data_IF_017758569627
#
_entry.id   IF_017758569627
#
_cell.length_a   1.000
_cell.length_b   1.000
_cell.length_c   1.000
_cell.angle_alpha   90.00
_cell.angle_beta   90.00
_cell.angle_gamma   90.00
#
_symmetry.space_group_name_H-M   'P 1'
#
loop_
_entity.id
_entity.type
_entity.pdbx_description
1 polymer ?
#
# COMPACT_ATOMS: atom_id res chain seq x y z
N UNK A 1 51.57 26.27 -16.48
CA UNK A 1 52.38 24.82 -17.53
C UNK A 1 52.63 24.05 -16.31
N UNK A 2 51.82 22.99 -16.14
CA UNK A 2 52.47 21.54 -15.37
C UNK A 2 51.38 20.61 -15.44
N UNK A 3 51.15 19.86 -16.60
CA UNK A 3 50.21 18.30 -16.25
C UNK A 3 50.56 17.38 -15.65
N UNK A 4 50.04 16.55 -15.72
CA UNK A 4 49.63 14.78 -15.69
C UNK A 4 49.21 14.72 -14.51
N UNK A 5 48.49 12.97 -14.66
CA UNK A 5 47.42 13.07 -14.41
C UNK A 5 47.05 11.15 -13.72
N UNK A 6 45.92 11.48 -12.93
CA UNK A 6 45.64 10.17 -12.21
C UNK A 6 43.68 10.15 -12.44
N UNK A 7 43.47 9.24 -13.62
CA UNK A 7 42.69 8.00 -13.65
C UNK A 7 41.47 7.95 -13.28
N UNK A 8 40.27 7.80 -13.88
CA UNK A 8 39.26 7.44 -13.31
C UNK A 8 39.13 6.25 -12.67
N UNK A 9 38.44 6.04 -11.46
CA UNK A 9 37.50 5.09 -10.83
C UNK A 9 35.88 4.87 -11.67
N UNK A 10 35.46 4.32 -12.32
CA UNK A 10 34.40 3.47 -12.37
C UNK A 10 33.95 2.63 -11.57
N UNK A 11 32.94 2.57 -10.77
CA UNK A 11 32.32 2.00 -10.04
C UNK A 11 31.27 1.07 -10.25
N UNK A 12 31.48 -0.33 -10.89
CA UNK A 12 29.89 -0.73 -11.14
C UNK A 12 29.66 -1.49 -10.03
N UNK A 13 28.41 -0.52 -9.80
CA UNK A 13 27.87 -1.48 -8.62
C UNK A 13 26.35 -2.44 -9.53
N UNK A 14 27.05 -3.74 -9.28
CA UNK A 14 25.99 -5.11 -9.49
C UNK A 14 25.53 -5.28 -8.08
N UNK A 15 23.58 -4.79 -8.60
CA UNK A 15 22.61 -5.48 -7.47
C UNK A 15 22.85 -7.16 -8.25
N UNK A 16 23.29 -7.80 -7.24
CA UNK A 16 22.56 -9.27 -7.36
C UNK A 16 21.49 -9.35 -6.77
N UNK A 17 20.40 -9.77 -6.74
CA UNK A 17 18.89 -10.47 -5.92
C UNK A 17 19.55 -11.33 -5.04
N UNK A 18 19.47 -11.09 -3.86
CA UNK A 18 19.44 -12.92 -2.77
C UNK A 18 18.25 -13.59 -3.41
N UNK A 19 18.15 -14.83 -3.78
CA UNK A 19 17.47 -16.12 -4.19
C UNK A 19 17.50 -17.01 -3.25
N UNK A 20 16.88 -16.72 -2.08
CA UNK A 20 16.63 -18.09 -0.97
C UNK A 20 16.17 -19.46 -1.55
N UNK A 21 16.92 -20.09 -2.24
CA UNK A 21 16.80 -21.70 -2.40
C UNK A 21 16.49 -22.74 -1.49
N UNK A 22 15.70 -22.98 -0.78
CA UNK A 22 15.50 -24.32 0.51
C UNK A 22 15.65 -25.72 -0.50
N UNK A 23 17.20 -26.59 -0.40
CA UNK A 23 17.03 -28.04 -1.51
C UNK A 23 16.83 -28.65 0.81
N UNK A 24 16.22 -29.58 0.95
CA UNK A 24 16.50 -30.64 2.08
C UNK A 24 15.98 -31.89 0.85
N UNK A 25 16.84 -32.74 1.30
CA UNK A 25 17.52 -34.52 0.88
C UNK A 25 16.72 -35.29 1.38
N UNK A 26 15.83 -36.25 0.73
CA UNK A 26 15.46 -37.13 1.58
C UNK A 26 16.79 -38.34 2.25
N UNK A 27 16.02 -39.64 2.75
CA UNK A 27 16.15 -41.33 2.39
C UNK A 27 15.13 -41.60 1.86
N UNK A 28 15.43 -42.63 1.53
CA UNK A 28 14.81 -43.72 0.79
C UNK A 28 14.19 -44.95 1.94
N UNK A 29 12.74 -45.65 1.57
CA UNK A 29 12.68 -46.62 1.77
C UNK A 29 11.43 -47.17 0.82
N UNK A 30 11.49 -48.78 0.27
CA UNK A 30 10.76 -49.59 -0.87
C UNK A 30 10.23 -50.67 -0.47
N UNK A 31 9.65 -50.55 -1.61
CA UNK A 31 8.61 -51.84 -2.42
C UNK A 31 7.10 -51.80 -1.51
N UNK A 32 6.61 -51.40 -2.63
CA UNK A 32 4.83 -52.10 -2.48
C UNK A 32 3.83 -52.03 -4.29
N UNK A 33 4.55 -53.32 -5.00
CA UNK A 33 3.90 -52.65 -6.43
C UNK A 33 2.76 -53.46 -6.56
N UNK A 34 1.82 -52.70 -7.01
CA UNK A 34 0.43 -53.09 -7.53
C UNK A 34 0.10 -52.60 -8.51
N UNK A 35 -0.02 -53.24 -9.18
CA UNK A 35 -0.92 -53.08 -11.19
C UNK A 35 -1.90 -52.59 -11.17
N UNK A 36 -2.09 -51.99 -11.20
CA UNK A 36 -3.76 -51.45 -12.05
C UNK A 36 -3.52 -50.26 -12.97
N UNK A 37 -4.01 -51.13 -14.23
CA UNK A 37 -4.76 -50.72 -15.53
C UNK A 37 -4.16 -49.52 -16.05
N UNK A 38 -3.34 -49.40 -16.93
CA UNK A 38 -2.73 -47.72 -17.52
C UNK A 38 -4.26 -47.21 -18.39
N UNK A 39 -5.30 -46.42 -17.55
CA UNK A 39 -5.82 -45.13 -18.48
C UNK A 39 -4.98 -44.10 -19.18
N UNK A 40 -4.73 -43.88 -19.99
CA UNK A 40 -3.89 -42.68 -20.55
C UNK A 40 -4.79 -41.28 -19.89
N UNK A 41 -4.48 -40.75 -19.37
CA UNK A 41 -5.22 -39.37 -19.49
C UNK A 41 -5.66 -39.09 -20.84
N UNK A 42 -6.85 -38.68 -21.00
CA UNK A 42 -7.09 -37.65 -22.06
C UNK A 42 -6.90 -36.36 -21.73
N UNK A 43 -5.80 -35.37 -22.75
CA UNK A 43 -5.62 -34.12 -22.13
C UNK A 43 -6.81 -33.44 -22.90
N UNK A 44 -7.13 -32.92 -21.47
CA UNK A 44 -8.51 -32.02 -21.51
C UNK A 44 -7.63 -31.17 -21.03
N UNK A 45 -7.91 -30.42 -22.44
CA UNK A 45 -7.79 -29.01 -23.22
C UNK A 45 -9.10 -28.31 -22.72
N UNK A 46 -9.18 -27.61 -21.30
CA UNK A 46 -10.13 -27.38 -20.53
C UNK A 46 -10.07 -25.79 -20.94
N UNK A 47 -10.70 -25.40 -22.40
CA UNK A 47 -11.17 -24.13 -22.85
C UNK A 47 -11.68 -23.34 -21.57
N UNK A 48 -11.89 -23.25 -20.47
CA UNK A 48 -12.44 -22.40 -19.22
C UNK A 48 -11.74 -21.82 -18.56
N UNK A 49 -11.08 -20.30 -19.05
CA UNK A 49 -10.60 -19.74 -18.09
C UNK A 49 -11.40 -18.96 -16.70
N UNK A 50 -11.03 -19.62 -15.46
CA UNK A 50 -11.76 -19.46 -14.63
C UNK A 50 -11.23 -17.99 -13.98
N UNK A 51 -11.32 -16.67 -13.85
CA UNK A 51 -11.12 -15.26 -13.23
C UNK A 51 -11.41 -15.51 -11.58
N UNK A 52 -10.57 -15.76 -10.92
CA UNK A 52 -10.69 -15.75 -9.67
C UNK A 52 -10.68 -14.25 -9.38
N UNK A 53 -11.77 -13.20 -8.99
CA UNK A 53 -11.56 -11.96 -8.61
C UNK A 53 -11.20 -11.92 -7.16
N UNK A 54 -12.02 -12.87 -6.38
CA UNK A 54 -11.48 -12.71 -4.73
C UNK A 54 -10.05 -12.17 -4.42
N UNK A 55 -10.76 -11.34 -3.11
CA UNK A 55 -9.22 -10.35 -2.80
C UNK A 55 -8.95 -11.69 -1.31
N UNK A 56 -7.87 -11.59 -1.26
CA UNK A 56 -7.31 -12.44 -0.47
C UNK A 56 -6.83 -11.44 1.13
N UNK A 57 -6.62 -12.29 2.32
CA UNK A 57 -6.20 -11.49 3.04
C UNK A 57 -4.54 -10.97 2.95
N UNK A 58 -3.90 -11.78 2.55
CA UNK A 58 -2.51 -11.58 2.30
C UNK A 58 -2.77 -10.12 1.36
N UNK A 59 -2.96 -9.91 0.06
CA UNK A 59 -3.37 -8.90 -0.53
C UNK A 59 -3.89 -7.73 0.36
N UNK A 60 -4.77 -7.94 0.98
CA UNK A 60 -5.62 -6.78 1.86
C UNK A 60 -4.32 -6.21 2.98
N UNK A 61 -3.42 -7.47 3.66
CA UNK A 61 -2.51 -6.59 4.48
C UNK A 61 -1.13 -6.65 3.73
N UNK A 62 -0.88 -6.54 2.82
CA UNK A 62 0.34 -5.94 1.41
C UNK A 62 -0.24 -4.30 1.03
N UNK A 63 -1.89 -4.55 0.73
CA UNK A 63 -2.30 -3.07 0.45
C UNK A 63 -2.00 -1.81 1.60
N UNK A 64 -2.34 -2.50 2.44
CA UNK A 64 -2.69 -1.49 3.79
C UNK A 64 -0.53 -1.42 4.69
N UNK A 65 0.18 -1.99 4.13
CA UNK A 65 1.46 -2.10 4.54
C UNK A 65 2.38 -0.87 3.30
N UNK A 66 1.71 -1.04 2.16
CA UNK A 66 1.91 0.09 1.15
C UNK A 66 1.45 1.25 1.04
N UNK A 67 0.38 1.48 1.65
CA UNK A 67 -0.22 2.35 2.30
C UNK A 67 0.62 3.24 3.49
N UNK A 68 1.15 2.51 4.09
CA UNK A 68 2.42 3.03 5.06
C UNK A 68 3.25 3.74 4.94
N UNK A 69 3.99 2.71 4.32
CA UNK A 69 5.24 2.72 3.44
C UNK A 69 5.07 4.12 2.74
N UNK A 70 4.04 4.34 1.51
CA UNK A 70 3.74 5.61 1.04
C UNK A 70 3.92 6.43 1.65
N UNK A 71 3.45 6.70 2.96
CA UNK A 71 2.92 7.93 3.90
C UNK A 71 4.32 8.55 4.37
N UNK A 72 4.97 6.96 4.50
CA UNK A 72 6.68 7.26 5.18
C UNK A 72 7.34 7.49 3.77
N UNK A 73 7.51 7.17 3.01
CA UNK A 73 7.50 8.19 1.36
C UNK A 73 7.37 9.32 1.41
N UNK A 74 6.41 9.74 1.11
CA UNK A 74 5.92 11.20 1.13
C UNK A 74 6.65 12.23 2.31
N UNK A 75 6.88 11.98 3.21
CA UNK A 75 7.06 12.94 4.58
C UNK A 75 9.13 13.05 4.32
N UNK A 76 9.75 11.83 3.83
CA UNK A 76 10.74 11.65 3.55
C UNK A 76 11.38 12.44 2.75
N UNK A 77 10.43 12.65 1.24
CA UNK A 77 10.69 13.16 0.17
C UNK A 77 10.50 14.71 0.22
N UNK A 78 9.49 15.02 1.41
CA UNK A 78 9.39 16.64 1.56
C UNK A 78 10.58 17.28 2.51
N UNK A 79 10.68 16.11 3.50
CA UNK A 79 12.43 16.73 4.23
C UNK A 79 13.27 16.88 3.23
N UNK A 80 13.46 16.14 2.19
CA UNK A 80 14.87 15.81 1.19
C UNK A 80 14.74 16.58 0.18
N UNK A 81 13.93 16.68 -0.66
CA UNK A 81 13.29 17.31 -1.50
C UNK A 81 11.87 18.78 -1.39
N UNK A 82 11.90 18.83 -0.69
CA UNK A 82 10.66 19.71 -0.66
C UNK A 82 9.12 19.77 -1.22
N UNK A 83 8.33 20.66 -1.02
CA UNK A 83 6.69 20.45 -1.20
C UNK A 83 6.76 19.61 -2.52
N UNK A 84 7.37 20.50 -3.88
CA UNK A 84 6.94 20.40 -5.32
C UNK A 84 7.24 18.40 -5.29
N UNK A 85 8.48 18.21 -5.28
CA UNK A 85 8.47 16.87 -5.25
C UNK A 85 7.58 15.90 -4.53
N UNK A 86 7.37 16.15 -3.12
CA UNK A 86 6.55 15.59 -2.23
C UNK A 86 4.74 15.27 -3.08
N UNK A 87 4.37 17.02 -3.31
CA UNK A 87 3.05 16.88 -3.77
C UNK A 87 2.84 15.58 -5.73
N UNK A 88 3.68 15.91 -6.13
CA UNK A 88 4.00 14.57 -7.29
C UNK A 88 4.04 13.29 -6.85
N UNK A 89 4.85 13.36 -5.66
CA UNK A 89 4.81 11.71 -5.84
C UNK A 89 3.59 11.52 -4.72
N UNK A 90 2.58 12.68 -4.05
CA UNK A 90 1.57 12.33 -3.00
C UNK A 90 0.20 11.56 -4.29
N UNK A 91 0.63 12.50 -5.49
CA UNK A 91 -0.70 13.03 -6.37
C UNK A 91 -0.40 11.07 -7.34
N UNK A 92 0.93 11.11 -7.74
CA UNK A 92 1.17 9.32 -7.95
C UNK A 92 0.24 8.61 -7.44
N UNK A 93 0.63 8.01 -5.82
CA UNK A 93 0.21 7.41 -4.91
C UNK A 93 -1.17 7.34 -4.52
N UNK A 94 -2.16 8.07 -4.65
CA UNK A 94 -3.44 8.44 -4.33
C UNK A 94 -4.36 7.89 -5.82
N UNK A 95 -3.28 8.23 -7.06
CA UNK A 95 -4.16 7.84 -8.46
C UNK A 95 -4.12 6.30 -8.35
N UNK A 96 -3.19 5.67 -7.59
CA UNK A 96 -2.47 3.86 -7.75
C UNK A 96 -3.87 3.35 -6.64
N UNK A 97 -3.64 3.90 -5.19
CA UNK A 97 -3.43 3.67 -4.01
C UNK A 97 -5.26 3.24 -4.22
N UNK A 98 -6.00 4.85 -4.59
CA UNK A 98 -7.39 5.24 -4.61
C UNK A 98 -7.94 4.87 -5.80
N UNK A 99 -9.45 4.39 -5.81
CA UNK A 99 -10.20 4.08 -7.07
C UNK A 99 -11.13 5.29 -7.43
N UNK A 100 -10.46 6.38 -7.71
CA UNK A 100 -10.64 7.37 -8.31
C UNK A 100 -11.31 7.75 -9.85
N UNK A 101 -10.71 6.55 -10.33
CA UNK A 101 -10.72 6.24 -11.40
C UNK A 101 -11.34 5.67 -11.94
N UNK A 102 -12.21 5.21 -11.10
CA UNK A 102 -13.70 4.07 -10.59
C UNK A 102 -14.98 4.74 -10.33
N UNK A 103 -14.72 5.85 -10.04
CA UNK A 103 -16.16 6.23 -9.20
C UNK A 103 -15.73 7.47 -8.18
N UNK A 104 -16.54 7.66 -6.85
CA UNK A 104 -15.99 8.60 -6.30
C UNK A 104 -15.01 7.54 -4.48
N UNK A 105 -14.71 7.97 -4.18
CA UNK A 105 -14.05 7.36 -2.99
C UNK A 105 -14.65 8.03 -1.74
N UNK A 106 -15.35 7.38 -0.91
CA UNK A 106 -15.81 7.89 0.97
C UNK A 106 -14.49 8.20 1.01
N UNK A 107 -13.95 9.50 1.31
CA UNK A 107 -12.83 9.74 2.04
C UNK A 107 -13.06 10.98 3.22
N UNK A 108 -13.05 10.63 4.89
CA UNK A 108 -13.20 10.87 5.78
C UNK A 108 -11.72 10.86 6.33
N UNK A 109 -11.16 11.86 6.27
CA UNK A 109 -9.42 12.09 6.62
C UNK A 109 -9.61 12.44 8.63
N UNK A 110 -8.62 12.50 9.22
CA UNK A 110 -8.62 12.43 10.42
C UNK A 110 -8.80 13.96 11.25
N UNK A 111 -7.89 15.00 10.59
CA UNK A 111 -7.82 16.10 11.22
C UNK A 111 -8.57 17.18 10.11
N UNK A 112 -9.57 16.95 9.81
CA UNK A 112 -10.77 17.82 9.28
C UNK A 112 -11.98 17.64 10.37
N UNK A 113 -12.76 19.01 10.23
CA UNK A 113 -13.79 19.39 10.64
C UNK A 113 -15.15 20.46 9.80
N UNK A 114 -16.08 20.47 10.28
CA UNK A 114 -17.15 21.14 9.61
C UNK A 114 -17.74 20.74 8.44
N UNK A 115 -17.73 21.84 7.20
CA UNK A 115 -18.36 21.19 5.57
C UNK A 115 -16.97 20.59 4.95
N UNK A 116 -16.10 20.69 5.28
CA UNK A 116 -14.84 20.09 5.33
C UNK A 116 -14.43 18.79 5.96
N UNK A 117 -15.39 18.24 6.58
CA UNK A 117 -15.19 16.95 7.34
C UNK A 117 -14.97 16.04 5.86
N UNK A 118 -15.68 15.56 5.29
CA UNK A 118 -15.71 14.69 4.23
C UNK A 118 -15.24 15.13 3.17
N UNK A 119 -14.45 14.41 2.14
CA UNK A 119 -13.54 14.60 0.61
C UNK A 119 -13.84 13.40 -0.09
N UNK A 120 -14.57 13.89 -0.99
CA UNK A 120 -14.98 12.85 -2.40
C UNK A 120 -14.25 12.95 -3.62
N UNK A 121 -12.96 13.81 -3.73
CA UNK A 121 -12.31 13.93 -5.23
C UNK A 121 -11.14 13.85 -4.90
N UNK A 122 -10.36 13.20 -5.41
CA UNK A 122 -9.29 13.07 -5.92
C UNK A 122 -7.79 14.48 -5.29
N UNK A 123 -8.59 15.63 -5.76
CA UNK A 123 -7.76 17.20 -5.85
C UNK A 123 -8.15 17.33 -3.87
N UNK A 124 -9.45 16.45 -3.35
CA UNK A 124 -9.54 16.98 -1.71
C UNK A 124 -8.23 16.24 -0.99
N UNK A 125 -8.72 14.33 -1.35
CA UNK A 125 -7.34 13.60 -0.63
C UNK A 125 -5.63 14.46 -0.68
N UNK A 126 -5.62 14.92 -2.11
CA UNK A 126 -4.42 15.43 -2.10
C UNK A 126 -3.87 16.37 -1.37
N UNK A 127 -5.19 17.44 -1.15
CA UNK A 127 -4.82 18.50 -0.43
C UNK A 127 -4.84 18.43 0.81
N UNK A 128 -5.55 17.04 1.69
CA UNK A 128 -5.34 16.61 2.86
C UNK A 128 -4.02 16.34 2.97
N UNK A 129 -3.30 15.16 2.42
CA UNK A 129 -2.01 15.16 2.27
C UNK A 129 -0.39 15.66 2.67
N UNK A 130 -1.04 16.49 1.42
CA UNK A 130 0.19 17.55 1.82
C UNK A 130 -0.14 19.06 1.32
N UNK A 131 -0.94 19.68 1.34
CA UNK A 131 -1.96 20.85 1.22
C UNK A 131 -1.90 22.12 0.32
N UNK A 132 -2.11 22.98 0.30
CA UNK A 132 -1.02 24.05 -0.55
C UNK A 132 -2.48 23.96 -1.84
N UNK A 133 -4.06 23.56 -1.20
CA UNK A 133 -4.61 24.12 -2.12
C UNK A 133 -5.51 24.99 -1.83
N UNK A 134 -5.73 25.85 -2.21
CA UNK A 134 -6.43 27.61 -1.67
C UNK A 134 -8.08 26.65 -1.52
N UNK A 135 -8.76 26.01 -1.90
CA UNK A 135 -10.20 25.11 -1.87
C UNK A 135 -10.03 24.77 -0.49
N UNK A 136 -8.67 23.99 0.52
CA UNK A 136 -8.81 23.88 1.46
C UNK A 136 -7.96 24.31 2.14
N UNK A 137 -8.53 25.61 2.59
CA UNK A 137 -6.95 26.52 3.05
C UNK A 137 -6.68 25.87 4.58
N UNK A 138 -7.17 25.15 5.22
CA UNK A 138 -6.92 24.25 6.68
C UNK A 138 -5.83 22.85 6.54
N UNK A 139 -5.88 22.92 5.36
CA UNK A 139 -5.18 21.62 4.86
C UNK A 139 -3.68 21.92 5.23
N UNK A 140 -3.11 21.75 6.20
CA UNK A 140 -1.29 22.02 6.49
C UNK A 140 -0.80 20.70 5.95
N UNK A 141 -0.85 19.81 5.26
CA UNK A 141 -0.34 18.17 4.60
C UNK A 141 -0.37 17.69 5.79
N UNK A 142 -1.22 16.70 6.10
CA UNK A 142 -0.70 15.36 6.81
C UNK A 142 0.28 14.35 7.04
N UNK A 143 1.24 14.29 5.45
CA UNK A 143 1.71 13.55 5.13
C UNK A 143 3.31 14.34 5.57
N UNK A 144 3.30 15.41 5.65
CA UNK A 144 4.11 16.18 5.86
C UNK A 144 4.71 16.49 7.44
N UNK A 145 4.31 15.87 8.24
CA UNK A 145 4.41 15.65 9.72
C UNK A 145 5.81 15.17 10.02
N UNK A 146 6.53 14.49 9.16
CA UNK A 146 7.87 14.12 9.39
C UNK A 146 7.77 12.81 9.75
N UNK A 147 6.98 11.97 9.35
CA UNK A 147 6.03 10.49 9.40
C UNK A 147 7.35 9.49 9.09
N UNK A 148 8.04 8.94 10.02
CA UNK A 148 9.01 7.50 9.75
C UNK A 148 8.78 6.05 9.61
N UNK A 149 7.50 5.73 10.47
CA UNK A 149 7.35 4.54 10.74
C UNK A 149 5.35 3.93 10.85
N UNK A 150 4.72 3.32 10.05
CA UNK A 150 3.60 3.42 10.10
C UNK A 150 3.85 1.95 10.58
N UNK A 151 2.78 1.71 11.67
CA UNK A 151 2.05 0.33 12.16
C UNK A 151 0.62 0.24 12.32
N UNK A 152 -0.01 -0.76 11.65
CA UNK A 152 -1.32 -0.88 11.42
C UNK A 152 -1.68 -2.84 12.19
N UNK A 153 -2.81 -2.36 12.84
CA UNK A 153 -3.21 -3.61 13.66
C UNK A 153 -4.72 -3.41 13.34
N UNK A 154 -5.01 -4.41 12.79
CA UNK A 154 -6.88 -4.96 12.69
C UNK A 154 -6.90 -5.38 13.60
N UNK A 155 -8.51 -4.90 14.08
CA UNK A 155 -9.56 -5.79 14.99
C UNK A 155 -10.05 -6.71 14.12
N UNK A 156 -10.08 -6.59 12.71
CA UNK A 156 -11.05 -7.90 11.94
C UNK A 156 -10.74 -7.19 10.56
N UNK A 157 -10.83 -8.02 9.48
CA UNK A 157 -10.65 -7.83 8.17
C UNK A 157 -11.76 -9.03 7.51
N UNK A 158 -12.70 -8.33 7.10
CA UNK A 158 -14.07 -8.86 6.53
C UNK A 158 -13.69 -9.14 4.86
N UNK A 159 -14.08 -10.20 4.25
CA UNK A 159 -14.05 -10.14 2.55
C UNK A 159 -15.19 -10.63 2.24
N UNK A 160 -15.61 -10.18 1.08
CA UNK A 160 -16.48 -10.82 0.44
C UNK A 160 -16.27 -10.84 -1.15
N UNK A 161 -15.54 -11.89 -2.07
CA UNK A 161 -15.58 -11.77 -3.12
C UNK A 161 -14.36 -10.61 -3.81
N UNK A 162 -14.96 -9.71 -4.56
CA UNK A 162 -13.93 -8.69 -4.81
C UNK A 162 -13.68 -7.54 -4.22
N UNK A 163 -13.93 -7.36 -2.84
CA UNK A 163 -14.14 -6.48 -1.80
C UNK A 163 -13.80 -6.74 -0.46
N UNK A 164 -12.95 -6.33 0.07
CA UNK A 164 -12.28 -6.02 1.46
C UNK A 164 -12.76 -4.96 2.22
N UNK A 165 -13.27 -5.07 3.45
CA UNK A 165 -13.10 -4.28 4.84
C UNK A 165 -12.47 -4.21 5.81
N UNK A 166 -11.82 -3.54 6.17
CA UNK A 166 -10.45 -3.61 7.41
C UNK A 166 -10.74 -2.40 8.38
N UNK A 167 -10.94 -2.85 9.67
CA UNK A 167 -11.20 -2.10 11.17
C UNK A 167 -10.17 -2.27 11.86
N UNK A 168 -9.97 -1.41 12.44
CA UNK A 168 -8.61 -1.45 13.57
C UNK A 168 -8.29 0.14 14.06
N UNK A 169 -6.79 0.00 14.66
CA UNK A 169 -6.01 1.18 14.36
C UNK A 169 -4.60 1.20 13.36
N UNK A 170 -4.16 2.47 13.70
CA UNK A 170 -3.05 2.74 12.68
C UNK A 170 -2.19 3.75 13.85
N UNK A 171 -0.83 3.30 13.67
CA UNK A 171 -0.08 3.78 14.54
C UNK A 171 0.97 4.52 13.97
N UNK A 172 0.80 5.71 13.86
CA UNK A 172 2.20 6.38 13.16
C UNK A 172 3.06 7.06 13.93
N UNK A 173 4.81 6.97 13.60
CA UNK A 173 5.61 8.08 14.06
C UNK A 173 5.97 8.83 13.51
N UNK A 174 6.21 9.86 14.36
CA UNK A 174 7.12 10.81 13.37
C UNK A 174 9.06 10.87 13.86
N UNK A 175 9.61 12.08 13.07
CA UNK A 175 10.95 11.43 13.40
C UNK A 175 11.60 12.43 14.71
N UNK A 176 10.77 12.39 15.71
CA UNK A 176 10.97 12.90 16.92
C UNK A 176 10.61 11.36 17.92
N UNK A 177 10.27 10.85 17.34
CA UNK A 177 9.92 9.56 17.80
C UNK A 177 8.06 9.47 18.68
N UNK A 178 7.27 10.66 18.64
CA UNK A 178 6.56 10.73 19.10
C UNK A 178 5.17 9.66 18.31
N UNK A 179 4.63 8.81 19.00
CA UNK A 179 3.48 8.37 18.64
C UNK A 179 2.07 8.92 18.27
N UNK A 180 1.73 8.61 17.19
CA UNK A 180 -0.16 9.32 16.75
C UNK A 180 -0.96 8.09 16.69
N UNK A 181 -1.97 7.52 17.28
CA UNK A 181 -2.74 6.57 16.97
C UNK A 181 -4.36 6.86 16.36
N UNK A 182 -4.69 6.08 15.12
CA UNK A 182 -6.29 6.75 14.69
C UNK A 182 -6.92 5.58 14.83
N UNK A 183 -8.09 5.88 14.98
CA UNK A 183 -8.99 4.71 14.12
C UNK A 183 -9.47 4.67 12.73
N UNK A 184 -9.16 3.18 12.30
CA UNK A 184 -9.48 3.70 10.88
C UNK A 184 -10.18 2.21 10.58
N UNK A 185 -10.70 2.53 9.21
CA UNK A 185 -11.61 1.66 8.48
C UNK A 185 -11.46 2.01 6.90
N UNK A 186 -10.75 1.02 6.22
CA UNK A 186 -10.79 0.73 4.92
C UNK A 186 -11.21 0.00 4.42
N UNK A 187 -12.03 0.18 3.04
CA UNK A 187 -12.81 -0.23 2.32
C UNK A 187 -11.77 -0.37 0.97
N UNK A 188 -11.81 -1.73 0.51
CA UNK A 188 -10.97 -1.59 -0.82
C UNK A 188 -11.97 -2.48 -1.84
N UNK A 189 -11.70 -2.70 -3.31
CA UNK A 189 -12.10 -3.43 -4.29
C UNK A 189 -11.25 -3.77 -5.22
N UNK A 190 -11.25 -4.66 -5.69
CA UNK A 190 -10.40 -5.51 -7.05
C UNK A 190 -11.27 -4.94 -8.13
N UNK A 191 -10.87 -3.72 -8.82
CA UNK A 191 -10.93 -3.20 -10.57
C UNK A 191 -10.69 -4.06 -11.43
N UNK A 192 -11.23 -4.15 -12.23
CA UNK A 192 -11.25 -5.04 -13.24
C UNK A 192 -9.33 -4.78 -14.35
N UNK A 193 -8.40 -4.30 -14.14
CA UNK A 193 -7.21 -4.57 -14.24
C UNK A 193 -6.51 -5.45 -12.95
N UNK A 194 -7.20 -6.32 -11.92
CA UNK A 194 -6.95 -6.95 -11.11
C UNK A 194 -6.66 -5.70 -9.69
N UNK A 195 -6.33 -4.88 -9.75
CA UNK A 195 -5.69 -3.42 -8.84
C UNK A 195 -6.61 -3.69 -7.74
N UNK A 196 -6.14 -3.91 -6.22
CA UNK A 196 -6.88 -3.46 -5.39
C UNK A 196 -6.40 -1.81 -5.13
N UNK A 197 -7.68 -1.36 -4.96
CA UNK A 197 -7.84 0.17 -4.42
C UNK A 197 -8.77 0.44 -3.23
N UNK A 198 -8.27 1.86 -2.81
CA UNK A 198 -9.13 1.89 -1.43
C UNK A 198 -10.55 2.41 -2.31
N UNK A 199 -11.49 2.45 -1.86
CA UNK A 199 -12.50 3.14 -2.16
C UNK A 199 -13.49 3.72 -0.53
N UNK A 200 -13.39 3.11 0.17
CA UNK A 200 -13.36 4.23 1.78
C UNK A 200 -12.19 4.30 2.48
N UNK A 201 -11.74 5.12 2.92
CA UNK A 201 -11.20 5.40 4.32
C UNK A 201 -11.74 6.43 5.41
N UNK A 202 -11.82 5.82 6.55
CA UNK A 202 -12.36 6.43 7.72
C UNK A 202 -11.29 6.55 8.74
N UNK A 203 -11.02 7.79 8.98
CA UNK A 203 -10.28 7.82 10.04
C UNK A 203 -10.12 8.97 11.13
N UNK A 204 -10.23 8.46 12.04
CA UNK A 204 -10.35 9.56 13.15
C UNK A 204 -9.68 9.61 14.33
N UNK A 205 -8.82 10.18 15.72
CA UNK A 205 -8.83 10.13 16.54
C UNK A 205 -9.82 9.66 17.24
N UNK A 206 -8.89 8.84 18.64
CA UNK A 206 -9.84 7.71 19.65
C UNK A 206 -10.31 8.64 20.42
N UNK A 207 -11.79 8.29 20.42
CA UNK A 207 -12.62 9.34 20.89
C UNK A 207 -11.99 8.91 23.24
N UNK A 208 -12.23 10.40 23.06
CA UNK A 208 -11.82 10.67 24.21
C UNK A 208 -12.66 11.33 24.78
N UNK A 209 -13.72 10.74 26.06
CA UNK A 209 -14.57 11.52 26.96
C UNK A 209 -13.83 12.00 27.26
N UNK A 210 -14.97 13.64 27.60
CA UNK A 210 -14.74 14.76 28.39
C UNK A 210 -15.65 15.09 29.94
#
# INVERSE_FOLDING_TARGET
MHTNPFKQLQVNLSVTAATIALLVTAPLMAHGQVNSTTTKPASSNSKTSVVNVSITEAEVLAAQKAWGEALVSISTTYDEKGIAAARTLADNIIDQAYAYQSGLVLFKPTLTTGDQTFRTTHKGALSYFVGGDSSFPKDTGFALKGWRKVEIRNAGIFIIGNTATTMGNVSITDKTGKVTTVDKTWQFIRGGDGKLRIIVHHSSLPYSPK
#
